data_IF_568986203252
#
_entry.id   IF_568986203252
#
_cell.length_a   1.000
_cell.length_b   1.000
_cell.length_c   1.000
_cell.angle_alpha   90.00
_cell.angle_beta   90.00
_cell.angle_gamma   90.00
#
_symmetry.space_group_name_H-M   'P 1'
#
loop_
_entity.id
_entity.type
_entity.pdbx_description
1 polymer ?
#
# COMPACT_ATOMS: atom_id res chain seq x y z
N UNK A 1 -14.83 24.00 20.11
CA UNK A 1 -14.76 22.87 18.87
C UNK A 1 -12.86 22.06 18.78
N UNK A 2 -12.54 21.45 19.07
CA UNK A 2 -11.17 21.10 19.26
C UNK A 2 -10.90 20.11 18.30
N UNK A 3 -10.31 20.36 16.51
CA UNK A 3 -10.11 19.35 15.63
C UNK A 3 -9.08 18.33 16.32
N UNK A 4 -9.57 16.71 16.60
CA UNK A 4 -8.95 15.71 16.57
C UNK A 4 -7.81 15.22 15.80
N UNK A 5 -6.52 15.99 16.11
CA UNK A 5 -5.45 15.55 15.20
C UNK A 5 -4.58 14.16 15.84
N UNK A 6 -5.51 12.90 15.26
CA UNK A 6 -4.81 11.62 15.44
C UNK A 6 -3.83 11.59 14.23
N UNK A 7 -2.93 11.67 14.59
CA UNK A 7 -1.35 11.93 13.95
C UNK A 7 -0.83 10.35 14.50
N UNK A 8 -1.14 9.46 13.61
CA UNK A 8 -0.90 8.13 13.57
C UNK A 8 0.56 8.02 12.47
N UNK A 9 1.10 8.41 13.65
CA UNK A 9 3.01 8.23 13.20
C UNK A 9 2.96 6.46 13.47
N UNK A 10 2.65 5.61 12.37
CA UNK A 10 2.48 4.17 12.71
C UNK A 10 4.54 4.26 11.84
N UNK A 11 5.28 4.54 13.32
CA UNK A 11 6.71 4.11 12.49
C UNK A 11 6.75 2.55 12.37
N UNK A 12 6.54 1.92 11.46
CA UNK A 12 6.66 0.85 10.70
C UNK A 12 8.01 0.23 10.40
N UNK A 13 8.60 0.12 11.84
CA UNK A 13 9.89 -0.53 11.24
C UNK A 13 9.45 -1.81 10.04
N UNK A 14 11.19 -2.27 9.15
CA UNK A 14 10.87 -2.51 7.91
C UNK A 14 10.83 -4.01 7.95
N UNK A 15 9.38 -4.40 7.64
CA UNK A 15 9.07 -5.99 7.44
C UNK A 15 10.52 -6.76 7.57
N UNK A 16 10.93 -7.51 7.83
CA UNK A 16 11.70 -8.35 7.94
C UNK A 16 11.64 -9.39 7.72
N UNK A 17 11.06 -9.41 6.25
CA UNK A 17 10.81 -10.73 5.23
C UNK A 17 10.70 -10.09 3.57
N UNK A 18 12.03 -9.23 3.35
CA UNK A 18 11.90 -8.71 2.10
C UNK A 18 12.11 -9.67 1.18
N UNK A 19 11.10 -10.37 0.20
CA UNK A 19 11.67 -11.12 -0.91
C UNK A 19 12.41 -10.03 -1.94
N UNK A 20 13.36 -10.66 -2.22
CA UNK A 20 14.07 -9.39 -2.69
C UNK A 20 14.13 -8.80 -3.87
N UNK A 21 13.16 -7.58 -4.10
CA UNK A 21 12.83 -6.75 -4.59
C UNK A 21 12.31 -5.87 -4.22
N UNK A 22 11.21 -6.21 -3.06
CA UNK A 22 10.11 -5.54 -2.27
C UNK A 22 10.61 -4.00 -1.69
N UNK A 23 10.90 -2.71 -2.36
CA UNK A 23 10.90 -1.79 -1.37
C UNK A 23 9.73 -0.44 -1.15
N UNK A 24 10.01 -0.27 0.36
CA UNK A 24 8.47 0.66 0.75
C UNK A 24 9.39 2.16 0.64
N UNK A 25 9.08 3.14 -0.30
CA UNK A 25 9.20 4.19 -0.22
C UNK A 25 8.21 5.67 -0.05
N UNK A 26 8.48 6.55 1.35
CA UNK A 26 7.37 7.66 1.70
C UNK A 26 8.31 8.47 1.33
N UNK A 27 7.33 9.51 0.54
CA UNK A 27 7.60 10.39 -0.20
C UNK A 27 7.18 12.08 0.29
N UNK A 28 7.45 13.49 -0.45
CA UNK A 28 6.12 14.17 0.43
C UNK A 28 4.45 13.51 -0.57
N UNK A 29 4.63 13.10 -1.97
CA UNK A 29 3.52 12.47 -2.37
C UNK A 29 2.53 11.64 -1.47
N UNK A 30 3.51 10.63 -0.70
CA UNK A 30 2.65 9.68 -0.12
C UNK A 30 3.70 8.49 0.13
N UNK A 31 3.18 7.30 -0.14
CA UNK A 31 3.64 6.03 0.30
C UNK A 31 3.51 5.08 -1.02
N UNK A 32 4.95 4.58 -1.14
CA UNK A 32 4.89 3.92 -2.07
C UNK A 32 5.19 2.60 -2.31
N UNK A 33 5.19 1.66 -2.75
CA UNK A 33 5.91 0.00 -3.09
C UNK A 33 6.45 -0.53 -4.06
N UNK A 34 7.41 -0.09 -3.72
CA UNK A 34 8.35 -0.48 -5.48
C UNK A 34 8.43 -2.54 -5.64
N UNK A 35 8.06 -2.32 -6.49
CA UNK A 35 8.04 -4.53 -6.73
C UNK A 35 8.82 -4.19 -8.01
N UNK A 36 10.20 -5.32 -7.78
CA UNK A 36 10.64 -5.33 -9.62
C UNK A 36 10.95 -4.44 -10.51
N UNK A 37 11.12 -2.93 -9.74
CA UNK A 37 11.46 -1.90 -10.56
C UNK A 37 9.84 -1.24 -10.94
N UNK A 38 8.57 -1.40 -10.13
CA UNK A 38 7.34 -0.75 -10.84
C UNK A 38 6.93 -0.18 -9.82
N UNK A 39 6.24 1.13 -9.70
CA UNK A 39 5.46 1.98 -8.82
C UNK A 39 4.51 1.52 -8.82
N UNK A 40 3.76 1.41 -6.86
CA UNK A 40 2.52 1.47 -6.60
C UNK A 40 2.20 2.08 -5.83
N UNK A 41 1.45 3.26 -5.48
CA UNK A 41 1.01 3.86 -4.94
C UNK A 41 0.09 4.11 -3.59
N UNK A 42 0.16 3.59 -2.38
CA UNK A 42 -0.51 3.81 -1.20
C UNK A 42 -2.15 4.73 -1.94
N UNK A 43 -3.25 3.80 -1.88
CA UNK A 43 -4.52 4.68 -2.12
C UNK A 43 -4.95 4.55 -0.89
N UNK A 44 -5.24 3.35 0.08
CA UNK A 44 -6.11 3.20 1.39
C UNK A 44 -5.07 2.91 2.16
N UNK A 45 -5.34 3.03 3.41
CA UNK A 45 -4.87 1.88 4.59
C UNK A 45 -6.53 1.84 5.06
N UNK A 46 -6.82 0.46 6.13
CA UNK A 46 -7.64 0.32 6.97
C UNK A 46 -6.76 -0.66 8.41
N UNK A 47 -7.35 -0.45 9.54
CA UNK A 47 -6.93 -1.25 10.69
C UNK A 47 -5.40 -1.69 10.55
N UNK A 48 -5.75 -3.30 9.81
CA UNK A 48 -4.23 -4.20 9.38
C UNK A 48 -4.23 -4.23 7.67
N UNK A 49 -4.74 -3.48 7.02
CA UNK A 49 -4.79 -3.38 5.57
C UNK A 49 -4.29 -2.78 4.70
N UNK A 50 -3.32 -1.73 4.18
CA UNK A 50 -2.71 -1.47 3.27
C UNK A 50 -2.71 -1.74 1.73
N UNK A 51 -3.47 -1.13 0.59
CA UNK A 51 -3.41 -1.09 -0.85
C UNK A 51 -2.96 -0.08 -1.28
N UNK A 52 -1.80 -0.53 -2.67
CA UNK A 52 -1.01 -0.12 -3.31
C UNK A 52 -1.41 -0.45 -4.52
N UNK A 53 -1.80 1.10 -5.59
CA UNK A 53 -2.04 0.29 -6.62
C UNK A 53 -1.26 0.83 -7.66
N UNK A 54 -0.90 0.24 -8.58
CA UNK A 54 -0.31 0.66 -9.99
C UNK A 54 -0.21 1.97 -10.41
N UNK A 55 1.17 2.50 -10.71
CA UNK A 55 0.92 3.77 -11.47
C UNK A 55 0.96 3.53 -12.68
N UNK A 56 1.04 2.37 -13.28
CA UNK A 56 0.87 2.63 -14.87
C UNK A 56 -0.47 2.62 -15.12
N UNK A 57 -0.97 3.45 -16.56
CA UNK A 57 -1.85 3.68 -16.55
C UNK A 57 -2.60 2.72 -17.17
N UNK A 58 -3.87 2.08 -16.91
CA UNK A 58 -4.98 0.81 -17.07
C UNK A 58 -4.48 -0.20 -16.33
N UNK A 59 -3.58 -0.39 -15.66
CA UNK A 59 -3.27 -1.56 -14.90
C UNK A 59 -4.21 -1.95 -13.74
N UNK A 60 -4.11 -3.07 -13.99
CA UNK A 60 -5.50 -3.17 -12.61
C UNK A 60 -4.79 -3.68 -11.48
N UNK A 61 -3.28 -4.33 -11.69
CA UNK A 61 -2.73 -4.25 -10.41
C UNK A 61 -2.41 -4.27 -9.25
N UNK A 62 -3.05 -4.19 -8.20
CA UNK A 62 -2.68 -3.94 -6.79
C UNK A 62 -2.16 -4.81 -5.86
N UNK A 63 -1.28 -4.27 -4.79
CA UNK A 63 -1.06 -5.29 -3.72
C UNK A 63 -1.42 -4.93 -2.17
N UNK A 64 -2.12 -5.99 -1.59
CA UNK A 64 -2.66 -5.46 -0.16
C UNK A 64 -1.28 -6.16 0.77
N UNK A 65 -1.18 -5.24 1.80
CA UNK A 65 -0.30 -5.13 3.09
C UNK A 65 -0.73 -5.85 3.73
N UNK A 66 -0.98 -6.79 4.37
CA UNK A 66 -1.66 -7.00 6.09
C UNK A 66 -0.91 -7.17 7.10
N UNK A 67 -1.12 -6.10 8.04
CA UNK A 67 -0.20 -6.07 8.96
C UNK A 67 -0.59 -6.74 10.43
N UNK A 68 -1.29 -8.21 10.29
CA UNK A 68 -1.84 -8.67 11.30
C UNK A 68 -0.37 -9.03 12.32
N UNK A 69 -0.29 -9.04 13.53
CA UNK A 69 0.68 -8.88 14.64
C UNK A 69 1.64 -9.67 14.51
N UNK A 70 1.84 -10.69 13.94
CA UNK A 70 3.26 -11.60 13.87
C UNK A 70 4.02 -12.10 12.44
N UNK A 71 3.07 -11.46 11.45
CA UNK A 71 3.59 -11.96 10.30
C UNK A 71 2.94 -10.88 9.04
N UNK A 72 3.83 -9.40 8.44
CA UNK A 72 3.04 -8.71 7.71
C UNK A 72 2.77 -9.83 6.24
N UNK A 73 2.42 -9.62 5.58
CA UNK A 73 1.59 -10.40 3.95
C UNK A 73 1.70 -9.74 3.12
N UNK A 74 2.25 -9.71 2.19
CA UNK A 74 2.31 -8.91 0.78
C UNK A 74 1.64 -9.83 -0.14
N UNK A 75 0.09 -9.24 -0.54
CA UNK A 75 -0.54 -10.18 -1.60
C UNK A 75 -0.82 -9.38 -2.84
N UNK A 76 -0.28 -9.72 -4.00
CA UNK A 76 -0.67 -9.29 -5.32
C UNK A 76 -1.78 -9.61 -5.78
N UNK A 77 -2.34 -8.60 -6.22
CA UNK A 77 -4.29 -9.28 -6.81
C UNK A 77 -3.98 -8.55 -8.53
N UNK A 78 -4.66 -9.22 -9.50
CA UNK A 78 -4.86 -8.69 -10.99
C UNK A 78 -6.07 -8.18 -11.48
N UNK A 79 -7.26 -7.79 -10.25
CA UNK A 79 -8.29 -7.39 -10.74
C UNK A 79 -8.26 -5.79 -10.56
N UNK A 80 -8.92 -5.07 -10.80
CA UNK A 80 -9.21 -4.01 -10.64
C UNK A 80 -10.06 -4.57 -9.31
N UNK A 81 -9.92 -3.44 -7.95
CA UNK A 81 -10.29 -3.48 -6.55
C UNK A 81 -11.95 -2.80 -7.38
N UNK A 82 -12.81 -3.55 -6.41
CA UNK A 82 -13.73 -3.29 -7.07
C UNK A 82 -14.65 -1.80 -6.66
N UNK A 83 -13.81 -1.49 -5.82
CA UNK A 83 -14.03 0.12 -5.87
C UNK A 83 -13.55 1.50 -7.23
N UNK A 84 -13.20 0.61 -7.78
CA UNK A 84 -12.44 1.85 -8.82
C UNK A 84 -13.42 1.43 -10.34
N UNK A 85 -14.19 0.69 -10.47
CA UNK A 85 -15.12 0.15 -11.23
C UNK A 85 -15.83 1.71 -12.08
N UNK A 86 -15.74 3.13 -11.48
CA UNK A 86 -16.66 3.69 -11.58
C UNK A 86 -16.69 4.90 -12.03
N UNK A 87 -15.07 5.12 -12.86
CA UNK A 87 -15.00 6.16 -13.41
C UNK A 87 -14.50 5.54 -15.46
N UNK A 88 -15.54 5.17 -15.95
CA UNK A 88 -15.71 5.35 -17.26
C UNK A 88 -16.87 6.44 -17.59
#
# INVERSE_FOLDING_TARGET
IIPSSSSSSSSFSPAKDQNKGVLLKRTAQGEFLVVSGKSYKKTRAMQYRTYFHCLTRNCPTYYVLVELSRRPRLTRHYEHARHCAGRM
#
